data_IF_794428173627
#
_entry.id   IF_794428173627
#
_cell.length_a   1.000
_cell.length_b   1.000
_cell.length_c   1.000
_cell.angle_alpha   90.00
_cell.angle_beta   90.00
_cell.angle_gamma   90.00
#
_symmetry.space_group_name_H-M   'P 1'
#
loop_
_entity.id
_entity.type
_entity.pdbx_description
1 polymer ?
#
# COMPACT_ATOMS: atom_id res chain seq x y z
N UNK A 1 3.66 1.09 3.11
CA UNK A 1 2.90 2.14 2.31
C UNK A 1 1.32 2.28 2.70
N UNK A 2 0.55 1.53 2.50
CA UNK A 2 -0.81 1.00 2.72
C UNK A 2 -1.28 1.77 4.24
N UNK A 3 -0.39 1.41 5.03
CA UNK A 3 -1.16 1.58 6.60
C UNK A 3 -1.10 3.07 6.69
N UNK A 4 0.20 3.70 6.14
CA UNK A 4 0.41 5.22 6.26
C UNK A 4 -0.45 6.14 5.45
N UNK A 5 -1.18 5.73 4.79
CA UNK A 5 -2.02 5.88 3.20
C UNK A 5 -3.54 6.47 4.26
N UNK A 6 -3.90 4.68 4.77
CA UNK A 6 -4.88 4.81 5.20
C UNK A 6 -5.46 5.58 6.70
N UNK A 7 -4.12 5.92 7.83
CA UNK A 7 -3.61 6.49 8.59
C UNK A 7 -3.93 8.37 8.06
N UNK A 8 -3.09 8.56 6.89
CA UNK A 8 -3.31 9.61 6.48
C UNK A 8 -5.00 10.15 6.32
N UNK A 9 -5.52 9.37 5.42
CA UNK A 9 -6.82 9.73 5.19
C UNK A 9 -7.64 9.75 6.29
N UNK A 10 -7.95 9.03 7.07
CA UNK A 10 -8.25 8.99 8.61
C UNK A 10 -7.97 10.39 8.97
N UNK A 11 -6.99 10.94 9.10
CA UNK A 11 -6.84 12.26 9.42
C UNK A 11 -7.16 13.24 8.74
N UNK A 12 -7.31 13.74 7.60
CA UNK A 12 -8.22 14.52 6.53
C UNK A 12 -9.72 14.46 7.03
N UNK A 13 -10.44 13.00 7.44
CA UNK A 13 -11.50 12.91 7.19
C UNK A 13 -11.90 13.67 8.95
N UNK A 14 -10.66 13.20 10.02
CA UNK A 14 -11.02 13.69 11.56
C UNK A 14 -10.91 15.51 11.20
N UNK A 15 -9.97 15.74 10.89
CA UNK A 15 -10.16 17.49 10.73
C UNK A 15 -10.81 18.22 9.78
N UNK A 16 -11.11 17.73 8.78
CA UNK A 16 -12.57 18.40 8.16
C UNK A 16 -14.04 18.17 9.28
N UNK A 17 -13.87 16.75 9.70
CA UNK A 17 -15.45 16.59 11.22
C UNK A 17 -15.11 18.09 11.58
N UNK A 18 -13.66 18.51 12.58
CA UNK A 18 -13.24 19.09 13.35
C UNK A 18 -13.27 20.60 12.85
N UNK A 19 -13.43 20.82 11.75
CA UNK A 19 -13.64 22.48 11.35
C UNK A 19 -15.09 22.53 11.15
N UNK A 20 -15.69 21.62 10.12
CA UNK A 20 -17.08 21.55 10.97
C UNK A 20 -17.66 22.03 12.17
N UNK A 21 -16.87 21.58 13.05
CA UNK A 21 -17.54 21.82 14.50
C UNK A 21 -16.81 23.31 14.69
N UNK A 22 -16.14 23.91 14.34
CA UNK A 22 -15.46 25.01 15.12
C UNK A 22 -14.48 24.37 15.94
N UNK A 23 -14.08 22.97 15.74
CA UNK A 23 -13.09 22.60 16.61
C UNK A 23 -11.17 22.67 16.00
N UNK A 24 -10.48 23.50 16.96
CA UNK A 24 -9.40 23.79 16.09
C UNK A 24 -7.94 23.43 17.02
N UNK A 25 -8.19 22.22 17.90
CA UNK A 25 -7.24 21.40 18.38
C UNK A 25 -5.90 21.00 17.72
N UNK A 26 -5.99 20.95 16.34
CA UNK A 26 -5.08 20.27 15.33
C UNK A 26 -4.58 21.37 14.30
N UNK A 27 -4.97 22.42 14.52
CA UNK A 27 -4.93 23.54 13.96
C UNK A 27 -4.40 24.92 14.92
N UNK A 28 -3.83 24.92 15.87
CA UNK A 28 -2.91 25.88 16.69
C UNK A 28 -2.74 27.16 15.92
N UNK A 29 -2.79 27.37 14.87
CA UNK A 29 -2.62 28.47 14.01
C UNK A 29 -4.27 29.51 13.62
N UNK A 30 -5.21 28.46 12.91
CA UNK A 30 -6.45 28.69 12.86
C UNK A 30 -6.97 29.24 13.98
N UNK A 31 -6.82 28.77 15.27
CA UNK A 31 -7.81 29.07 16.48
C UNK A 31 -6.73 30.31 16.62
N UNK A 32 -5.99 30.82 16.26
CA UNK A 32 -5.51 32.10 16.64
C UNK A 32 -5.86 33.39 15.30
N UNK A 33 -6.77 33.27 14.30
CA UNK A 33 -6.93 33.92 13.61
C UNK A 33 -8.48 34.32 14.05
N UNK A 34 -8.75 35.58 13.16
CA UNK A 34 -9.89 36.12 13.71
C UNK A 34 -11.23 35.24 12.57
N UNK A 35 -12.16 34.55 13.33
CA UNK A 35 -13.32 33.85 12.79
C UNK A 35 -13.52 34.77 11.16
N UNK A 36 -13.79 36.02 11.44
CA UNK A 36 -14.23 36.96 10.42
C UNK A 36 -12.97 36.73 8.70
N UNK A 37 -11.95 36.53 8.81
CA UNK A 37 -10.66 36.18 8.34
C UNK A 37 -10.69 34.88 7.53
N UNK A 38 -11.13 33.84 8.36
CA UNK A 38 -10.70 32.49 7.78
C UNK A 38 -11.99 31.85 7.19
N UNK A 39 -11.74 31.50 5.63
CA UNK A 39 -12.85 30.68 5.07
C UNK A 39 -12.45 29.35 5.23
N UNK A 40 -13.16 29.12 6.47
CA UNK A 40 -13.31 27.80 6.81
C UNK A 40 -13.94 26.52 5.87
N UNK A 41 -15.32 27.16 5.35
CA UNK A 41 -15.54 26.55 4.02
C UNK A 41 -14.81 25.63 3.11
N UNK A 42 -13.71 27.02 2.61
CA UNK A 42 -12.73 27.19 1.46
C UNK A 42 -11.50 25.63 1.80
N UNK A 43 -11.02 25.92 3.61
CA UNK A 43 -10.24 24.65 4.04
C UNK A 43 -11.07 23.42 4.09
N UNK A 44 -12.13 23.43 4.41
CA UNK A 44 -12.73 22.02 4.34
C UNK A 44 -12.57 21.70 2.97
N UNK A 45 -13.43 22.09 1.95
CA UNK A 45 -13.19 22.18 0.41
C UNK A 45 -12.12 21.16 -0.25
N UNK A 46 -11.04 22.07 0.57
CA UNK A 46 -9.69 21.38 -0.17
C UNK A 46 -9.49 20.19 0.86
N UNK A 47 -9.59 19.92 1.99
CA UNK A 47 -9.51 18.49 2.62
C UNK A 47 -10.28 17.26 2.01
N UNK A 48 -12.12 18.10 1.62
CA UNK A 48 -12.49 17.26 1.04
C UNK A 48 -12.22 16.65 -0.71
N UNK A 49 -11.41 17.28 -1.24
CA UNK A 49 -10.78 17.28 -2.49
C UNK A 49 -9.66 16.47 -2.26
N UNK A 50 -8.37 16.75 -1.66
CA UNK A 50 -7.35 15.83 -1.26
C UNK A 50 -7.81 14.64 -0.61
N UNK A 51 -8.74 14.04 -0.14
CA UNK A 51 -9.31 12.80 0.71
C UNK A 51 -10.08 12.24 -0.74
N UNK A 52 -10.97 13.01 -2.05
CA UNK A 52 -10.89 12.03 -2.54
C UNK A 52 -10.39 11.72 -4.08
N UNK A 53 -9.24 12.70 -4.12
CA UNK A 53 -7.95 12.10 -5.09
C UNK A 53 -6.89 11.16 -4.01
N UNK A 54 -7.07 11.35 -3.13
CA UNK A 54 -6.01 10.19 -2.08
C UNK A 54 -7.23 8.96 -2.01
N UNK A 55 -8.47 9.22 -2.07
CA UNK A 55 -9.25 7.75 -1.98
C UNK A 55 -9.40 6.81 -3.53
N UNK A 56 -9.23 7.97 -4.50
CA UNK A 56 -9.33 7.96 -5.88
C UNK A 56 -8.03 6.82 -6.38
N UNK A 57 -7.21 7.54 -6.08
CA UNK A 57 -5.64 7.03 -6.51
C UNK A 57 -4.89 5.98 -5.83
N UNK A 58 -5.51 5.91 -4.34
CA UNK A 58 -5.01 4.00 -4.05
C UNK A 58 -6.59 3.12 -4.16
N UNK A 59 -7.26 3.24 -4.59
CA UNK A 59 -8.32 2.66 -4.30
C UNK A 59 -7.47 1.18 -5.68
N UNK A 60 -6.88 1.80 -6.52
CA UNK A 60 -6.24 0.11 -7.47
C UNK A 60 -5.34 -0.39 -6.42
N UNK A 61 -4.42 0.23 -5.08
CA UNK A 61 -3.54 -0.36 -4.31
C UNK A 61 -4.20 -1.42 -2.89
N UNK A 62 -5.52 -1.35 -2.74
CA UNK A 62 -6.16 -1.61 -2.19
C UNK A 62 -7.11 -2.59 -2.79
N UNK A 63 -7.34 -2.97 -3.87
CA UNK A 63 -8.24 -3.49 -4.64
C UNK A 63 -6.76 -4.69 -4.91
N UNK A 64 -5.56 -4.79 -4.76
CA UNK A 64 -4.59 -6.15 -4.92
C UNK A 64 -4.01 -6.04 -3.67
N UNK A 65 -4.76 -5.38 -2.27
CA UNK A 65 -4.25 -6.08 -1.03
C UNK A 65 -3.79 -6.99 -0.65
N UNK A 66 -4.69 -8.14 -0.93
CA UNK A 66 -4.61 -9.92 -0.69
C UNK A 66 -3.85 -10.50 -1.32
N UNK A 67 -3.19 -9.68 -2.51
CA UNK A 67 -1.95 -10.03 -3.55
C UNK A 67 -0.97 -10.27 -2.84
N UNK A 68 -0.66 -8.36 -2.76
CA UNK A 68 0.73 -7.89 -2.04
C UNK A 68 0.69 -8.68 -0.72
N UNK A 69 -0.36 -8.88 0.21
CA UNK A 69 -0.05 -9.90 1.74
C UNK A 69 0.64 -11.08 1.02
N UNK A 70 0.05 -12.15 -0.22
CA UNK A 70 0.62 -13.03 0.13
C UNK A 70 1.95 -13.24 -0.48
N UNK A 71 1.97 -12.27 -1.19
CA UNK A 71 3.53 -12.33 -2.13
C UNK A 71 4.36 -11.47 -1.02
N UNK A 72 3.89 -10.71 0.05
CA UNK A 72 4.95 -10.14 0.72
C UNK A 72 4.89 -10.83 2.55
N UNK A 73 4.29 -11.84 2.37
CA UNK A 73 4.10 -12.07 3.94
C UNK A 73 3.64 -14.16 3.68
N UNK A 74 3.97 -14.76 2.43
CA UNK A 74 3.51 -15.63 2.44
C UNK A 74 3.37 -16.88 3.42
N UNK A 75 4.46 -16.86 4.56
CA UNK A 75 4.45 -18.28 5.62
C UNK A 75 3.12 -17.38 6.89
N UNK A 76 3.05 -16.29 6.40
CA UNK A 76 1.85 -15.89 7.56
C UNK A 76 -0.01 -15.26 7.44
N UNK A 77 0.42 -15.88 5.74
CA UNK A 77 -0.95 -15.33 5.41
C UNK A 77 -1.70 -16.40 5.07
N UNK A 78 -3.32 -16.33 6.11
CA UNK A 78 -4.22 -17.48 6.38
C UNK A 78 -4.40 -18.09 4.98
N UNK A 79 -3.87 -19.20 5.07
CA UNK A 79 -4.54 -19.57 3.38
C UNK A 79 -5.99 -19.94 2.97
N UNK A 80 -6.71 -20.28 3.98
CA UNK A 80 -7.97 -19.87 4.05
C UNK A 80 -8.62 -18.78 3.62
N UNK A 81 -8.27 -17.82 4.13
CA UNK A 81 -8.45 -16.35 3.48
C UNK A 81 -7.78 -16.66 1.84
N UNK A 82 -6.92 -17.17 1.07
CA UNK A 82 -6.74 -16.91 0.16
C UNK A 82 -7.16 -17.53 -0.88
N UNK A 83 -7.43 -17.31 -2.31
CA UNK A 83 -8.07 -17.55 -3.47
C UNK A 83 -8.05 -19.89 -4.11
N UNK A 84 -8.61 -19.70 -4.45
CA UNK A 84 -8.71 -21.21 -3.99
C UNK A 84 -7.47 -21.86 -5.05
N UNK A 85 -7.12 -21.19 -6.08
CA UNK A 85 -6.05 -21.78 -7.05
C UNK A 85 -4.90 -21.48 -6.21
N UNK A 86 -4.30 -20.96 -5.58
CA UNK A 86 -3.12 -20.40 -4.92
C UNK A 86 -3.02 -21.31 -2.82
N UNK A 87 -3.99 -21.80 -2.85
CA UNK A 87 -4.39 -22.41 -1.28
C UNK A 87 -3.63 -23.37 -1.25
N UNK A 88 -3.39 -24.59 -1.74
CA UNK A 88 -3.01 -25.57 -1.71
C UNK A 88 -1.02 -25.39 -2.06
N UNK A 89 -0.60 -24.37 -2.70
CA UNK A 89 0.69 -23.80 -2.61
C UNK A 89 0.65 -23.01 -1.56
N UNK A 90 0.52 -22.30 -0.91
CA UNK A 90 0.42 -21.75 0.39
C UNK A 90 0.66 -22.81 1.41
N UNK A 91 -0.20 -23.91 1.53
CA UNK A 91 0.05 -25.26 2.44
C UNK A 91 0.99 -25.59 2.59
N UNK A 92 1.66 -26.16 1.19
CA UNK A 92 3.01 -26.70 1.00
C UNK A 92 4.04 -25.84 1.45
N UNK A 93 4.09 -24.16 0.97
CA UNK A 93 4.85 -23.63 1.23
C UNK A 93 5.50 -23.20 2.77
N UNK A 94 3.84 -22.95 3.25
CA UNK A 94 4.16 -23.00 4.33
C UNK A 94 4.28 -24.04 5.22
N UNK A 95 4.78 -25.22 5.20
CA UNK A 95 5.09 -26.21 5.88
C UNK A 95 6.37 -26.82 5.72
N UNK A 96 6.79 -26.09 4.46
CA UNK A 96 8.25 -26.52 4.38
C UNK A 96 9.49 -25.37 5.58
N UNK A 97 9.76 -26.18 6.26
CA UNK A 97 10.82 -25.15 7.42
C UNK A 97 12.28 -24.87 6.09
N UNK A 98 12.58 -25.72 5.31
CA UNK A 98 13.70 -24.84 4.32
C UNK A 98 13.43 -24.10 3.40
N UNK A 99 11.80 -24.06 3.09
CA UNK A 99 11.60 -22.42 2.60
C UNK A 99 11.42 -21.55 3.65
N UNK A 100 10.99 -21.87 4.71
CA UNK A 100 10.81 -20.55 5.36
C UNK A 100 12.33 -20.07 5.71
N UNK A 101 13.09 -21.12 6.31
CA UNK A 101 14.50 -20.71 6.36
C UNK A 101 15.15 -19.61 5.37
N UNK A 102 14.81 -20.05 3.75
CA UNK A 102 15.27 -19.77 2.58
C UNK A 102 14.76 -18.19 2.80
N UNK A 103 13.08 -17.65 3.06
CA UNK A 103 12.24 -17.04 2.68
C UNK A 103 13.52 -15.91 3.84
N UNK A 104 13.75 -16.05 5.20
CA UNK A 104 14.18 -15.34 6.28
C UNK A 104 15.77 -14.63 5.86
N UNK A 105 16.14 -15.77 4.94
CA UNK A 105 17.80 -15.01 4.69
C UNK A 105 17.62 -14.53 2.92
N UNK A 106 16.57 -14.13 2.72
CA UNK A 106 17.09 -13.33 1.27
C UNK A 106 16.92 -12.16 1.85
N UNK A 107 17.57 -11.29 0.88
CA UNK A 107 17.41 -9.94 1.41
C UNK A 107 16.15 -9.47 0.23
N UNK A 108 16.06 -9.24 -0.68
CA UNK A 108 14.70 -9.46 -1.35
C UNK A 108 13.24 -10.38 -1.82
N UNK A 109 12.20 -10.14 -1.95
CA UNK A 109 11.34 -10.81 -2.26
C UNK A 109 11.63 -11.82 -3.93
N UNK A 110 12.27 -10.92 -4.72
CA UNK A 110 13.01 -11.38 -6.03
C UNK A 110 13.54 -12.56 -5.70
N UNK A 111 14.46 -12.10 -4.98
CA UNK A 111 15.83 -13.37 -4.85
C UNK A 111 15.18 -15.06 -4.68
N UNK A 112 14.37 -14.32 -3.15
CA UNK A 112 13.27 -15.69 -2.98
C UNK A 112 12.75 -16.63 -3.75
N UNK A 113 11.41 -15.70 -4.61
CA UNK A 113 10.48 -16.58 -5.77
C UNK A 113 11.74 -17.01 -6.66
N UNK A 114 12.94 -16.20 -7.25
CA UNK A 114 13.39 -17.31 -7.93
C UNK A 114 14.16 -18.74 -7.35
N UNK A 115 14.20 -18.94 -6.57
CA UNK A 115 14.00 -20.06 -6.23
C UNK A 115 13.47 -21.00 -5.57
N UNK A 116 12.29 -20.47 -6.06
CA UNK A 116 10.74 -21.69 -5.49
C UNK A 116 10.84 -22.52 -6.78
N UNK A 117 10.77 -23.80 -7.04
CA UNK A 117 10.26 -24.70 -8.02
C UNK A 117 9.04 -24.50 -8.77
N UNK A 118 9.08 -24.06 -9.85
CA UNK A 118 8.04 -23.77 -10.79
C UNK A 118 7.04 -24.94 -11.12
N UNK A 119 7.13 -25.95 -11.02
CA UNK A 119 6.95 -27.44 -11.15
C UNK A 119 5.29 -27.05 -10.14
N UNK A 120 6.07 -26.57 -8.98
CA UNK A 120 5.25 -26.71 -7.10
C UNK A 120 4.77 -25.72 -7.19
N UNK A 121 4.71 -24.39 -7.68
CA UNK A 121 4.29 -23.09 -7.19
C UNK A 121 4.29 -22.37 -8.49
N UNK A 122 3.46 -22.55 -8.95
CA UNK A 122 3.51 -22.10 -10.15
C UNK A 122 2.00 -20.74 -9.70
N UNK A 123 1.22 -20.74 -9.20
CA UNK A 123 0.22 -19.41 -8.84
C UNK A 123 0.81 -18.63 -7.97
N UNK A 124 1.86 -18.92 -7.18
CA UNK A 124 2.39 -18.12 -6.29
C UNK A 124 3.55 -17.06 -7.20
N UNK A 125 4.34 -17.79 -8.37
CA UNK A 125 5.51 -17.31 -9.32
C UNK A 125 4.39 -16.55 -10.08
N UNK A 126 3.18 -16.54 -10.90
CA UNK A 126 2.53 -15.92 -11.45
C UNK A 126 2.37 -14.46 -10.43
N UNK A 127 1.64 -14.69 -9.49
CA UNK A 127 1.52 -13.67 -8.42
C UNK A 127 2.25 -12.73 -8.18
N UNK A 128 3.83 -13.34 -7.92
CA UNK A 128 4.98 -12.60 -7.33
C UNK A 128 5.16 -11.59 -8.54
N UNK A 129 5.36 -12.49 -9.60
CA UNK A 129 6.15 -11.59 -11.19
C UNK A 129 5.30 -10.48 -11.26
N UNK A 130 3.78 -10.80 -11.03
CA UNK A 130 2.24 -9.45 -11.07
C UNK A 130 2.77 -8.37 -10.54
N UNK A 131 3.31 -8.65 -8.74
CA UNK A 131 2.95 -7.93 -7.70
C UNK A 131 4.90 -6.89 -8.05
N UNK A 132 5.76 -7.75 -8.41
CA UNK A 132 7.00 -7.47 -8.55
C UNK A 132 6.89 -6.29 -9.96
N UNK A 133 6.62 -6.46 -10.63
CA UNK A 133 6.36 -6.00 -12.11
C UNK A 133 5.82 -4.72 -11.47
N UNK A 134 4.37 -4.08 -10.94
CA UNK A 134 4.50 -3.02 -10.38
C UNK A 134 5.21 -2.16 -9.97
N UNK A 135 5.63 -2.56 -9.10
CA UNK A 135 6.92 -1.76 -8.46
C UNK A 135 7.94 -1.94 -9.23
N UNK A 136 8.95 -2.68 -10.16
CA UNK A 136 9.71 -2.84 -10.77
C UNK A 136 9.58 -1.27 -11.83
N UNK A 137 8.40 -1.10 -12.37
CA UNK A 137 7.84 -0.52 -13.87
C UNK A 137 7.94 0.83 -12.85
N UNK A 138 7.28 1.09 -12.13
CA UNK A 138 7.49 2.62 -11.06
C UNK A 138 8.88 2.97 -10.97
N UNK A 139 9.66 2.09 -10.50
CA UNK A 139 11.15 2.64 -10.32
C UNK A 139 12.08 2.70 -11.49
N UNK A 140 11.83 1.56 -12.72
CA UNK A 140 12.31 2.10 -13.75
C UNK A 140 11.88 3.47 -14.31
N UNK A 141 10.36 3.62 -14.31
CA UNK A 141 10.31 5.21 -14.82
C UNK A 141 10.68 6.27 -14.07
N UNK A 142 11.09 6.19 -12.99
CA UNK A 142 11.11 6.80 -12.14
C UNK A 142 13.15 7.58 -12.13
N UNK A 143 13.49 6.27 -12.13
CA UNK A 143 14.65 6.46 -12.76
C UNK A 143 15.31 7.01 -13.92
N UNK A 144 14.58 7.10 -14.90
CA UNK A 144 14.26 7.16 -16.54
C UNK A 144 14.04 8.99 -16.30
N UNK A 145 13.06 9.07 -15.34
CA UNK A 145 12.50 10.75 -15.62
C UNK A 145 14.05 11.28 -14.82
N UNK A 146 14.50 10.79 -13.89
CA UNK A 146 15.58 11.15 -13.32
C UNK A 146 16.68 11.53 -14.04
N UNK A 147 16.88 10.77 -15.09
CA UNK A 147 18.47 11.04 -16.24
C UNK A 147 17.48 11.76 -16.82
N UNK A 148 16.30 12.23 -16.91
CA UNK A 148 16.37 12.76 -18.31
C UNK A 148 15.89 14.72 -17.72
N UNK A 149 16.65 15.11 -16.66
CA UNK A 149 16.88 16.20 -16.68
C UNK A 149 17.20 16.91 -17.98
N UNK A 150 16.20 17.74 -18.64
CA UNK A 150 16.19 18.47 -19.58
C UNK A 150 17.55 19.96 -19.45
N UNK A 151 18.66 19.63 -19.67
CA UNK A 151 19.61 21.03 -19.53
C UNK A 151 19.57 22.22 -20.29
#
# INVERSE_FOLDING_TARGET
MEAHVRAFEAKLILREKQLYKGVYVHFPHLAQCDAALVDTKACISVLSTLWNEFSSRFTYVRSHSQEFKIVSTPFDFPYDDAPSDVRLELIELQTSDVLLSKFTSCTTLIDFYRQLPHAQFPMLLVRAKRVIAMFCSTYSCEQLFSKMKFS
#
